data_IF_901165566986
#
_entry.id   IF_901165566986
#
_cell.length_a   1.000
_cell.length_b   1.000
_cell.length_c   1.000
_cell.angle_alpha   90.00
_cell.angle_beta   90.00
_cell.angle_gamma   90.00
#
_symmetry.space_group_name_H-M   'P 1'
#
loop_
_entity.id
_entity.type
_entity.pdbx_description
1 polymer ?
#
# COMPACT_ATOMS: atom_id res chain seq x y z
N UNK A 1 -2.26 -11.09 10.88
CA UNK A 1 -1.22 -11.34 12.05
C UNK A 1 -2.02 -11.37 13.40
N UNK A 2 -1.78 -12.87 14.01
CA UNK A 2 -2.06 -12.03 16.04
C UNK A 2 -0.64 -12.15 16.43
N UNK A 3 -0.87 -11.89 17.87
CA UNK A 3 0.11 -11.99 18.90
C UNK A 3 -0.53 -11.72 20.17
N UNK A 4 0.73 -12.57 21.23
CA UNK A 4 0.54 -12.89 22.60
C UNK A 4 -0.06 -11.21 23.31
N UNK A 5 0.47 -10.38 23.02
CA UNK A 5 0.35 -9.35 23.78
C UNK A 5 -0.01 -8.04 22.68
N UNK A 6 -0.78 -7.10 23.05
CA UNK A 6 -1.13 -6.06 21.96
C UNK A 6 -1.48 -4.94 23.12
N UNK A 7 -0.03 -3.52 22.71
CA UNK A 7 -0.44 -2.60 23.54
C UNK A 7 -0.93 -1.47 22.90
N UNK A 8 -2.01 -0.96 23.51
CA UNK A 8 -2.40 0.19 22.38
C UNK A 8 -2.62 1.46 23.43
N UNK A 9 -1.63 2.14 22.77
CA UNK A 9 -1.44 3.65 23.48
C UNK A 9 -2.18 4.71 23.58
N UNK A 10 -2.96 4.67 21.79
CA UNK A 10 -3.92 5.95 22.13
C UNK A 10 -5.56 5.18 21.91
N UNK A 11 -6.57 6.39 22.21
CA UNK A 11 -7.27 6.22 22.05
C UNK A 11 -7.56 6.42 20.57
N UNK A 12 -6.91 7.43 19.43
CA UNK A 12 -7.38 7.88 18.33
C UNK A 12 -6.69 6.96 17.35
N UNK A 13 -7.51 6.77 16.02
CA UNK A 13 -7.13 6.31 14.99
C UNK A 13 -6.78 7.66 13.92
N UNK A 14 -5.65 7.96 13.32
CA UNK A 14 -5.26 9.26 12.84
C UNK A 14 -5.64 10.80 14.18
N UNK A 15 -6.56 11.36 13.62
CA UNK A 15 -7.20 12.31 13.99
C UNK A 15 -8.89 12.19 14.85
N UNK A 16 -9.02 11.01 14.58
CA UNK A 16 -10.70 10.60 15.24
C UNK A 16 -10.77 9.55 16.32
N UNK A 17 -10.89 9.74 17.34
CA UNK A 17 -11.06 8.60 18.37
C UNK A 17 -11.72 6.90 17.68
N UNK A 18 -10.80 5.95 17.87
CA UNK A 18 -11.41 4.79 17.73
C UNK A 18 -12.85 4.72 18.04
N UNK A 19 -13.29 3.80 17.34
CA UNK A 19 -15.03 3.36 17.82
C UNK A 19 -14.55 2.12 18.21
N UNK A 20 -16.16 1.19 18.57
CA UNK A 20 -16.09 0.05 19.34
C UNK A 20 -15.34 -1.43 18.33
N UNK A 21 -15.58 -1.00 16.95
CA UNK A 21 -15.48 -2.06 16.23
C UNK A 21 -13.79 -2.04 15.56
N UNK A 22 -13.74 -0.95 15.74
CA UNK A 22 -12.04 -0.55 15.51
C UNK A 22 -10.99 -1.52 16.49
N UNK A 23 -11.79 -0.84 17.93
CA UNK A 23 -10.72 -1.42 19.43
C UNK A 23 -10.81 -2.89 19.03
N UNK A 24 -11.85 -3.95 18.81
CA UNK A 24 -12.45 -4.76 18.80
C UNK A 24 -11.97 -5.66 17.53
N UNK A 25 -11.29 -5.06 16.79
CA UNK A 25 -10.42 -5.58 15.45
C UNK A 25 -9.24 -5.52 15.97
N UNK A 26 -8.81 -4.66 16.40
CA UNK A 26 -7.77 -4.40 16.73
C UNK A 26 -6.81 -5.78 18.19
N UNK A 27 -8.09 -5.45 19.21
CA UNK A 27 -8.06 -6.15 20.20
C UNK A 27 -7.98 -7.61 19.87
N UNK A 28 -8.97 -7.92 19.42
CA UNK A 28 -9.14 -9.43 18.35
C UNK A 28 -7.55 -10.12 18.35
N UNK A 29 -7.17 -9.29 17.74
CA UNK A 29 -5.46 -10.09 17.68
C UNK A 29 -4.53 -10.85 18.57
N UNK A 30 -5.37 -9.99 19.78
CA UNK A 30 -4.57 -10.78 21.07
C UNK A 30 -5.04 -11.85 21.00
N UNK A 31 -3.63 -13.37 21.27
CA UNK A 31 -3.58 -14.38 21.46
C UNK A 31 -3.89 -15.30 20.34
N UNK A 32 -2.74 -16.06 20.18
CA UNK A 32 -2.86 -17.49 19.27
C UNK A 32 -3.54 -18.29 19.31
N UNK A 33 -4.25 -18.51 18.75
CA UNK A 33 -4.89 -19.98 18.53
C UNK A 33 -4.35 -20.99 18.94
N UNK A 34 -4.58 -22.17 19.32
CA UNK A 34 -3.96 -22.95 20.13
C UNK A 34 -2.39 -23.18 20.55
N UNK A 35 -1.89 -21.63 20.57
CA UNK A 35 -0.22 -21.30 21.21
C UNK A 35 -0.39 -20.73 22.51
N UNK A 36 -1.53 -20.05 22.55
CA UNK A 36 -1.99 -19.40 23.70
C UNK A 36 -2.81 -19.17 24.89
N UNK A 37 -2.94 -19.45 25.92
CA UNK A 37 -4.17 -19.85 26.78
C UNK A 37 -5.25 -18.44 26.66
N UNK A 38 -4.38 -17.63 26.74
CA UNK A 38 -5.34 -15.68 26.55
C UNK A 38 -4.17 -14.88 25.79
N UNK A 39 -5.13 -13.83 25.12
CA UNK A 39 -4.05 -12.87 24.67
C UNK A 39 -4.08 -11.32 26.03
N UNK A 40 -3.16 -10.94 26.10
CA UNK A 40 -3.06 -10.24 26.78
C UNK A 40 -3.30 -8.44 25.81
N UNK A 41 -4.23 -7.68 26.45
CA UNK A 41 -4.20 -6.02 25.89
C UNK A 41 -4.48 -5.38 27.17
N UNK A 42 -3.29 -4.21 26.99
CA UNK A 42 -2.90 -3.60 27.22
C UNK A 42 -3.26 -2.44 26.65
N UNK A 43 -3.74 -1.22 27.56
CA UNK A 43 -4.45 0.61 27.23
C UNK A 43 -3.35 1.10 27.82
N UNK A 44 -2.42 1.47 27.49
CA UNK A 44 -1.41 2.61 28.08
C UNK A 44 -1.85 4.19 27.85
N UNK A 45 -1.89 4.48 29.38
CA UNK A 45 -1.93 6.13 29.33
C UNK A 45 -0.63 6.37 29.29
N UNK A 46 -0.23 7.76 28.66
CA UNK A 46 0.97 8.15 28.81
C UNK A 46 0.67 9.96 29.65
N UNK A 47 1.09 9.76 30.85
CA UNK A 47 0.96 10.89 32.07
C UNK A 47 1.31 12.35 30.69
N UNK A 48 0.55 13.25 31.18
CA UNK A 48 0.16 14.53 30.60
C UNK A 48 0.04 14.63 28.99
N UNK A 49 -0.26 13.83 28.53
CA UNK A 49 -0.46 13.56 27.17
C UNK A 49 -1.85 13.64 26.54
N UNK A 50 -2.10 14.05 25.60
CA UNK A 50 -3.78 14.49 25.15
C UNK A 50 -3.70 13.39 23.70
N UNK A 51 -4.91 12.28 24.13
CA UNK A 51 -5.29 11.26 22.70
C UNK A 51 -5.08 10.23 23.32
N UNK A 52 -4.32 10.08 25.09
CA UNK A 52 -4.20 8.88 25.63
C UNK A 52 -5.49 8.23 26.23
N UNK A 53 -5.46 6.80 26.89
CA UNK A 53 -6.93 7.09 27.83
C UNK A 53 -7.01 7.23 28.77
N UNK A 54 -7.03 8.66 28.89
CA UNK A 54 -6.81 9.38 30.43
C UNK A 54 -8.35 9.71 30.37
N UNK A 55 -9.87 9.22 29.98
CA UNK A 55 -10.89 9.64 30.29
C UNK A 55 -11.91 8.60 30.61
N UNK A 56 -12.42 8.25 31.72
CA UNK A 56 -13.27 6.96 32.36
C UNK A 56 -14.48 6.83 31.34
N UNK A 57 -14.91 7.88 30.56
CA UNK A 57 -16.18 7.85 29.58
C UNK A 57 -15.67 6.70 28.34
N UNK A 58 -14.40 6.36 28.27
CA UNK A 58 -13.59 5.86 27.13
C UNK A 58 -12.93 4.68 27.03
N UNK A 59 -12.65 4.16 28.73
CA UNK A 59 -12.41 3.48 29.82
C UNK A 59 -14.10 2.48 29.09
N UNK A 60 -14.60 2.72 29.23
CA UNK A 60 -16.39 2.00 29.06
C UNK A 60 -16.31 0.96 27.25
N UNK A 61 -15.45 2.02 26.63
CA UNK A 61 -15.18 0.43 25.89
C UNK A 61 -14.25 -0.93 26.00
N UNK A 62 -13.62 -0.70 26.81
CA UNK A 62 -12.76 -1.79 27.53
C UNK A 62 -13.75 -2.85 28.06
N UNK A 63 -14.82 -2.53 28.44
CA UNK A 63 -15.24 -3.18 29.57
C UNK A 63 -16.84 -3.59 28.86
N UNK A 64 -17.75 -2.71 27.62
CA UNK A 64 -18.71 -3.34 26.73
C UNK A 64 -18.45 -4.07 25.49
N UNK A 65 -18.60 -5.31 25.35
CA UNK A 65 -18.55 -5.86 24.41
C UNK A 65 -20.12 -5.67 23.47
N UNK A 66 -21.09 -4.61 23.63
CA UNK A 66 -22.15 -4.94 22.62
C UNK A 66 -21.66 -4.05 21.24
N UNK A 67 -20.90 -4.79 20.52
CA UNK A 67 -20.66 -4.29 19.48
C UNK A 67 -21.56 -3.83 18.17
N UNK A 68 -22.63 -2.60 17.87
CA UNK A 68 -23.63 -2.85 17.04
C UNK A 68 -23.34 -3.26 15.72
N UNK A 69 -24.31 -3.53 14.97
CA UNK A 69 -24.23 -4.63 13.85
C UNK A 69 -24.37 -3.43 12.64
N UNK A 70 -23.02 -3.67 12.32
CA UNK A 70 -22.56 -2.46 11.31
C UNK A 70 -23.00 -3.13 9.82
N UNK A 71 -23.66 -2.02 9.03
CA UNK A 71 -23.62 -2.73 7.75
C UNK A 71 -23.56 -1.75 6.66
N UNK A 72 -22.53 -2.01 5.64
CA UNK A 72 -21.81 -1.70 4.72
C UNK A 72 -22.68 -0.21 4.20
N UNK A 73 -21.77 0.54 3.74
CA UNK A 73 -22.33 2.30 3.53
C UNK A 73 -23.72 1.86 2.08
N UNK A 74 -23.56 0.76 1.27
CA UNK A 74 -23.69 0.57 0.27
C UNK A 74 -25.89 -0.09 0.74
N UNK A 75 -25.57 -0.24 2.01
CA UNK A 75 -26.57 -1.23 2.61
C UNK A 75 -27.75 -0.03 4.08
N UNK A 76 -26.56 0.77 3.87
CA UNK A 76 -27.17 2.26 4.85
C UNK A 76 -27.71 2.96 4.63
N UNK A 77 -29.50 3.25 4.90
CA UNK A 77 -30.10 4.09 4.75
C UNK A 77 -29.86 5.66 4.49
N UNK A 78 -28.86 6.10 5.55
CA UNK A 78 -28.35 7.42 5.46
C UNK A 78 -26.34 6.87 4.84
N UNK A 79 -25.93 6.68 3.48
CA UNK A 79 -25.23 6.20 3.29
C UNK A 79 -24.71 7.63 2.42
N UNK A 80 -24.71 8.49 2.81
CA UNK A 80 -23.75 9.62 2.66
C UNK A 80 -24.20 10.55 1.13
N UNK A 81 -25.17 10.47 0.31
CA UNK A 81 -25.35 10.71 -0.74
C UNK A 81 -24.89 9.56 -1.58
N UNK A 82 -24.27 8.32 -1.26
CA UNK A 82 -23.32 7.84 -1.87
C UNK A 82 -23.54 7.56 -3.52
N UNK A 83 -24.52 7.40 -3.89
CA UNK A 83 -24.94 6.91 -4.95
C UNK A 83 -25.08 8.10 -5.94
N UNK A 84 -25.80 9.33 -5.34
CA UNK A 84 -25.88 10.39 -5.90
C UNK A 84 -23.97 11.13 -6.34
N UNK A 85 -23.23 11.04 -5.30
CA UNK A 85 -22.27 11.38 -5.47
C UNK A 85 -21.33 10.68 -6.80
N UNK A 86 -21.48 8.90 -6.82
CA UNK A 86 -21.18 7.86 -7.72
C UNK A 86 -21.37 9.21 -9.54
N UNK A 87 -22.46 8.82 -9.28
CA UNK A 87 -23.68 10.09 -10.44
C UNK A 87 -22.86 11.15 -10.91
N UNK A 88 -22.77 12.03 -9.45
CA UNK A 88 -22.08 13.18 -10.13
C UNK A 88 -20.62 13.08 -10.54
N UNK A 89 -19.56 12.16 -9.72
CA UNK A 89 -18.44 11.33 -10.24
C UNK A 89 -17.95 11.17 -11.66
N UNK A 90 -19.36 10.53 -12.35
CA UNK A 90 -19.50 10.30 -13.92
C UNK A 90 -19.30 11.11 -14.92
N UNK A 91 -20.58 12.03 -14.15
CA UNK A 91 -20.60 13.29 -15.02
C UNK A 91 -19.85 14.64 -15.22
N UNK A 92 -19.22 14.35 -13.98
CA UNK A 92 -18.12 15.42 -13.76
C UNK A 92 -18.38 16.87 -13.28
N UNK A 93 -19.89 16.47 -12.71
CA UNK A 93 -20.66 17.66 -11.16
C UNK A 93 -19.70 17.73 -10.19
N UNK A 94 -19.95 18.80 -9.25
CA UNK A 94 -19.29 18.89 -7.97
C UNK A 94 -20.17 17.91 -6.86
N UNK A 95 -19.61 17.53 -6.15
CA UNK A 95 -19.65 16.50 -5.15
C UNK A 95 -20.97 17.07 -4.20
N UNK A 96 -22.13 16.29 -3.76
CA UNK A 96 -23.17 17.28 -2.82
C UNK A 96 -22.80 17.98 -1.56
N UNK A 97 -21.49 16.97 -1.19
CA UNK A 97 -21.03 18.07 0.20
C UNK A 97 -19.80 18.74 -0.72
N UNK A 98 -19.50 20.34 -0.79
CA UNK A 98 -18.16 20.98 -1.45
C UNK A 98 -17.27 20.86 0.40
N UNK A 99 -17.01 19.93 1.08
CA UNK A 99 -16.52 20.25 2.30
C UNK A 99 -15.85 18.30 2.46
N UNK A 100 -15.89 18.00 1.39
CA UNK A 100 -15.57 16.22 1.27
C UNK A 100 -13.82 15.98 1.31
N UNK A 101 -13.86 15.00 2.70
CA UNK A 101 -12.37 14.82 2.24
C UNK A 101 -11.87 13.95 0.79
N UNK A 102 -10.84 14.25 0.88
CA UNK A 102 -10.21 13.51 -0.29
C UNK A 102 -10.22 12.63 -0.03
N UNK A 103 -10.32 11.46 0.97
CA UNK A 103 -10.14 10.14 1.46
C UNK A 103 -11.95 9.90 1.32
N UNK A 104 -12.54 10.89 1.57
CA UNK A 104 -14.17 9.87 1.15
C UNK A 104 -14.35 10.49 -0.40
N UNK A 105 -13.33 11.44 -0.90
CA UNK A 105 -14.00 10.83 -2.67
C UNK A 105 -13.12 10.35 -3.16
N UNK A 106 -12.01 9.62 -2.70
CA UNK A 106 -11.70 8.86 -3.24
C UNK A 106 -12.55 7.22 -3.07
N UNK A 107 -12.75 6.94 -2.01
CA UNK A 107 -13.99 6.22 -1.66
C UNK A 107 -15.17 6.09 -2.63
N UNK A 108 -15.74 7.52 -2.90
CA UNK A 108 -16.84 7.08 -3.61
C UNK A 108 -16.24 7.22 -5.34
N UNK A 109 -15.03 7.27 -5.68
CA UNK A 109 -14.55 7.23 -6.98
C UNK A 109 -14.31 5.72 -6.91
N UNK A 110 -14.09 4.89 -6.50
CA UNK A 110 -13.84 3.55 -5.83
C UNK A 110 -14.72 2.47 -6.12
N UNK A 111 -15.91 3.13 -5.50
CA UNK A 111 -17.50 2.77 -5.81
C UNK A 111 -18.19 2.92 -7.43
N UNK A 112 -17.69 3.87 -7.54
CA UNK A 112 -17.78 4.29 -8.96
C UNK A 112 -17.11 3.44 -10.09
N UNK A 113 -15.86 3.48 -9.92
CA UNK A 113 -15.10 2.18 -10.66
C UNK A 113 -15.51 0.60 -10.51
N UNK A 114 -15.59 0.39 -9.62
CA UNK A 114 -16.53 -1.19 -9.07
C UNK A 114 -18.23 -1.29 -9.70
N UNK A 115 -18.70 0.28 -9.73
CA UNK A 115 -19.96 0.11 -10.13
C UNK A 115 -19.69 -0.21 -11.98
N UNK A 116 -19.24 0.52 -12.35
CA UNK A 116 -18.64 0.69 -13.65
C UNK A 116 -17.90 -0.84 -14.58
N UNK A 117 -17.15 -1.40 -13.38
CA UNK A 117 -16.50 -2.77 -13.95
C UNK A 117 -17.64 -3.80 -13.56
N UNK A 118 -18.18 -3.54 -12.94
CA UNK A 118 -20.00 -4.98 -12.67
C UNK A 118 -20.65 -4.52 -13.56
N UNK A 119 -20.94 -3.35 -14.62
CA UNK A 119 -21.91 -3.15 -15.18
C UNK A 119 -21.23 -3.44 -16.59
N UNK A 120 -19.74 -3.63 -16.96
CA UNK A 120 -19.60 -3.34 -17.94
C UNK A 120 -19.32 -5.62 -18.57
N UNK A 121 -19.33 -6.04 -17.29
CA UNK A 121 -18.90 -7.74 -17.32
C UNK A 121 -20.55 -7.88 -17.29
N UNK A 122 -21.74 -7.58 -17.46
CA UNK A 122 -22.68 -7.76 -16.75
C UNK A 122 -23.19 -8.17 -15.64
N UNK A 123 -22.58 -7.88 -14.67
CA UNK A 123 -22.59 -8.91 -13.24
C UNK A 123 -23.70 -8.48 -12.33
N UNK A 124 -24.74 -9.19 -12.11
CA UNK A 124 -24.86 -8.67 -10.90
C UNK A 124 -24.43 -8.45 -9.19
N UNK A 125 -25.00 -6.96 -9.20
CA UNK A 125 -24.55 -6.52 -7.74
C UNK A 125 -25.57 -5.96 -6.98
N UNK A 126 -25.43 -5.74 -5.33
CA UNK A 126 -26.07 -5.34 -4.77
C UNK A 126 -25.96 -3.50 -5.29
N UNK A 127 -24.71 -2.82 -5.14
CA UNK A 127 -24.26 -1.90 -5.50
C UNK A 127 -24.90 -1.23 -6.70
N UNK A 128 -24.88 -2.39 -7.83
CA UNK A 128 -25.93 -1.44 -9.57
C UNK A 128 -26.90 -1.49 -8.96
N UNK A 129 -28.06 -3.07 -8.49
CA UNK A 129 -29.37 -2.62 -8.02
C UNK A 129 -29.43 -1.39 -7.15
N UNK A 130 -29.09 -1.27 -6.40
CA UNK A 130 -29.21 0.07 -5.19
C UNK A 130 -29.18 1.16 -6.08
N UNK A 131 -27.69 1.85 -7.09
CA UNK A 131 -27.21 2.39 -7.76
C UNK A 131 -28.71 2.70 -8.62
N UNK A 132 -29.21 2.13 -9.45
CA UNK A 132 -30.47 1.60 -10.28
C UNK A 132 -31.77 2.78 -9.30
N UNK A 133 -32.01 1.62 -8.49
CA UNK A 133 -33.01 1.94 -7.43
C UNK A 133 -33.14 3.40 -7.31
N UNK A 134 -32.22 3.94 -6.73
CA UNK A 134 -32.32 5.65 -6.33
C UNK A 134 -32.62 6.75 -6.84
N UNK A 135 -32.67 6.33 -8.35
CA UNK A 135 -33.62 7.26 -8.94
C UNK A 135 -32.96 7.83 -10.26
N UNK A 136 -33.67 8.95 -10.58
CA UNK A 136 -34.19 9.13 -11.90
C UNK A 136 -32.29 10.03 -12.59
N UNK A 137 -32.03 9.20 -13.47
CA UNK A 137 -31.18 9.20 -14.98
C UNK A 137 -30.14 8.32 -14.04
N UNK A 138 -30.47 7.53 -13.14
CA UNK A 138 -28.92 6.51 -12.75
C UNK A 138 -28.79 5.50 -14.04
N UNK A 139 -29.75 5.14 -14.75
CA UNK A 139 -30.09 4.07 -16.22
C UNK A 139 -29.37 4.97 -16.79
N UNK A 140 -29.27 6.13 -17.32
CA UNK A 140 -29.14 6.98 -18.21
C UNK A 140 -27.58 7.26 -18.20
N UNK A 141 -26.88 7.61 -16.80
CA UNK A 141 -26.00 7.80 -16.49
C UNK A 141 -24.82 6.88 -16.25
N UNK A 142 -25.36 5.60 -16.15
CA UNK A 142 -24.63 4.41 -16.70
C UNK A 142 -24.41 4.08 -18.50
N UNK A 143 -25.45 4.33 -19.07
CA UNK A 143 -25.24 3.92 -20.31
C UNK A 143 -24.47 5.27 -20.72
N UNK A 144 -24.31 6.52 -20.59
CA UNK A 144 -23.31 7.54 -20.64
C UNK A 144 -22.08 7.19 -20.14
N UNK A 145 -21.80 6.72 -19.08
CA UNK A 145 -19.91 6.54 -19.05
C UNK A 145 -19.64 5.18 -19.42
N UNK A 146 -20.91 4.33 -19.59
CA UNK A 146 -20.48 2.96 -20.26
C UNK A 146 -19.84 3.17 -21.64
N UNK A 147 -20.82 4.09 -22.49
CA UNK A 147 -20.35 4.67 -24.01
C UNK A 147 -19.31 5.48 -23.94
N UNK A 148 -18.79 6.05 -22.67
CA UNK A 148 -17.69 6.92 -23.05
C UNK A 148 -16.36 6.16 -22.79
N UNK A 149 -16.44 4.93 -22.01
CA UNK A 149 -15.92 4.16 -21.12
C UNK A 149 -15.01 3.44 -22.65
N UNK A 150 -13.55 3.34 -22.75
CA UNK A 150 -12.65 2.22 -23.66
C UNK A 150 -11.90 1.42 -23.03
N UNK A 151 -12.19 1.34 -21.31
CA UNK A 151 -10.99 0.87 -20.89
C UNK A 151 -11.90 -0.45 -20.76
N UNK A 152 -10.95 -1.83 -21.03
CA UNK A 152 -11.57 -2.93 -21.04
C UNK A 152 -12.02 -3.33 -18.96
N UNK A 153 -12.69 -4.27 -19.22
CA UNK A 153 -13.38 -4.73 -17.62
C UNK A 153 -12.47 -5.14 -17.12
N UNK A 154 -11.13 -6.17 -17.54
CA UNK A 154 -9.97 -6.84 -16.68
C UNK A 154 -9.81 -6.09 -16.34
N UNK A 155 -8.79 -3.97 -16.90
CA UNK A 155 -7.84 -3.15 -16.20
C UNK A 155 -9.37 -2.51 -15.37
N UNK A 156 -10.13 -2.02 -15.47
CA UNK A 156 -11.08 -1.41 -14.12
C UNK A 156 -11.00 -2.39 -13.16
N UNK A 157 -11.01 -3.75 -13.18
CA UNK A 157 -11.21 -4.48 -11.96
C UNK A 157 -9.85 -5.08 -11.37
N UNK A 158 -9.00 -4.09 -11.59
CA UNK A 158 -7.46 -4.27 -11.29
C UNK A 158 -7.42 -2.85 -10.45
N UNK A 159 -7.63 -1.91 -11.63
CA UNK A 159 -7.19 -0.59 -10.98
C UNK A 159 -8.55 0.24 -10.43
N UNK A 160 -9.16 -0.53 -9.15
CA UNK A 160 -10.40 0.47 -8.94
C UNK A 160 -9.94 1.63 -8.08
N UNK A 161 -8.75 1.77 -7.93
CA UNK A 161 -8.88 2.95 -7.48
C UNK A 161 -8.28 4.23 -7.91
N UNK A 162 -7.77 3.96 -9.27
CA UNK A 162 -7.30 5.16 -10.40
C UNK A 162 -9.00 5.74 -10.98
N UNK A 163 -8.92 6.98 -11.39
CA UNK A 163 -9.98 7.81 -11.65
C UNK A 163 -10.09 7.51 -13.32
N UNK A 164 -11.91 7.10 -13.51
CA UNK A 164 -11.88 6.45 -14.96
C UNK A 164 -11.81 7.67 -15.80
N UNK A 165 -12.01 9.16 -15.87
CA UNK A 165 -11.51 9.64 -17.20
C UNK A 165 -10.00 9.64 -16.91
N UNK A 166 -8.83 9.25 -16.06
CA UNK A 166 -7.43 9.29 -16.24
C UNK A 166 -6.99 8.05 -16.82
N UNK A 167 -8.05 6.85 -16.37
CA UNK A 167 -7.88 5.48 -17.29
C UNK A 167 -8.20 5.32 -18.33
N UNK A 168 -9.18 6.19 -19.00
CA UNK A 168 -9.86 6.52 -20.34
C UNK A 168 -8.64 7.60 -20.75
N UNK A 169 -8.47 8.44 -20.48
CA UNK A 169 -7.49 9.02 -21.04
C UNK A 169 -5.67 8.43 -21.04
N UNK A 170 -5.33 7.79 -20.32
CA UNK A 170 -4.33 6.84 -20.76
C UNK A 170 -4.72 5.62 -21.94
N UNK A 171 -5.63 5.47 -21.56
CA UNK A 171 -6.12 4.42 -22.68
C UNK A 171 -6.30 4.85 -24.29
N UNK A 172 -6.34 6.05 -24.00
CA UNK A 172 -6.67 6.50 -25.51
C UNK A 172 -5.44 7.36 -25.77
N UNK A 173 -4.80 7.06 -25.09
CA UNK A 173 -3.53 8.18 -24.90
C UNK A 173 -2.28 7.40 -25.97
N UNK A 174 -0.97 7.79 -25.65
CA UNK A 174 0.55 7.06 -26.55
C UNK A 174 0.73 6.23 -25.72
N UNK A 175 1.19 5.15 -26.27
CA UNK A 175 1.68 3.80 -25.97
C UNK A 175 3.16 3.80 -25.77
N UNK A 176 3.79 4.49 -25.21
CA UNK A 176 4.88 4.95 -24.67
C UNK A 176 5.69 3.36 -24.25
N UNK A 177 6.69 2.55 -24.65
CA UNK A 177 7.43 1.92 -24.10
C UNK A 177 7.42 1.97 -22.63
N UNK A 178 7.97 1.71 -21.59
CA UNK A 178 8.57 1.70 -20.03
C UNK A 178 9.97 0.98 -20.93
N UNK A 179 10.79 1.99 -20.27
CA UNK A 179 12.22 1.50 -19.79
C UNK A 179 12.52 -0.17 -19.53
N UNK A 180 13.71 -0.54 -19.97
CA UNK A 180 13.81 -2.09 -19.49
C UNK A 180 15.32 -2.06 -18.53
N UNK A 181 15.80 -0.91 -18.58
CA UNK A 181 16.87 -1.04 -17.76
C UNK A 181 16.30 -0.31 -16.70
N UNK A 182 16.40 -1.20 -15.22
CA UNK A 182 16.13 -0.31 -13.82
C UNK A 182 16.89 0.18 -13.12
N UNK A 183 18.04 1.22 -13.94
CA UNK A 183 18.99 2.49 -13.12
C UNK A 183 18.26 3.51 -12.44
N UNK A 184 18.81 4.44 -11.59
CA UNK A 184 18.06 5.59 -11.88
C UNK A 184 17.48 6.34 -12.51
N UNK A 185 18.46 6.02 -13.80
CA UNK A 185 17.69 7.24 -14.75
C UNK A 185 16.28 6.28 -15.56
N UNK A 186 16.21 4.82 -15.96
CA UNK A 186 15.32 4.18 -15.91
C UNK A 186 14.08 4.09 -15.05
N UNK A 187 13.96 4.57 -13.62
CA UNK A 187 13.30 4.60 -13.07
C UNK A 187 12.88 5.96 -12.60
N UNK A 188 13.75 7.26 -12.93
CA UNK A 188 12.79 8.63 -13.20
C UNK A 188 12.13 8.38 -14.37
N UNK A 189 12.75 7.83 -15.73
CA UNK A 189 11.75 7.75 -16.86
C UNK A 189 10.56 7.25 -17.01
N UNK A 190 9.83 6.42 -15.73
CA UNK A 190 8.35 5.05 -15.08
C UNK A 190 7.92 6.35 -14.68
N UNK A 191 8.84 6.80 -13.32
CA UNK A 191 8.25 7.64 -12.58
C UNK A 191 7.75 9.46 -13.53
N UNK A 192 8.66 9.55 -13.93
CA UNK A 192 7.85 11.20 -15.53
C UNK A 192 7.17 10.71 -16.26
N UNK A 193 6.86 9.49 -16.83
CA UNK A 193 5.75 9.31 -17.55
C UNK A 193 4.35 8.54 -16.52
N UNK A 194 4.37 8.22 -15.69
CA UNK A 194 3.52 8.27 -14.84
C UNK A 194 3.11 9.60 -14.16
N UNK A 195 3.59 10.35 -13.73
CA UNK A 195 3.38 11.21 -13.55
C UNK A 195 2.73 12.36 -14.21
N UNK A 196 2.68 11.99 -15.40
CA UNK A 196 2.31 13.14 -16.48
C UNK A 196 1.11 12.62 -16.98
N UNK A 197 1.02 11.07 -17.47
CA UNK A 197 -0.15 10.34 -17.98
C UNK A 197 -1.43 9.82 -16.77
N UNK A 198 -0.91 10.14 -15.70
CA UNK A 198 -1.92 9.86 -14.54
C UNK A 198 -2.03 11.52 -14.21
N UNK A 199 -1.79 12.45 -13.90
CA UNK A 199 -1.58 13.81 -13.46
C UNK A 199 -1.11 14.25 -11.94
N UNK A 200 -0.47 13.54 -11.55
CA UNK A 200 -0.08 13.05 -10.34
C UNK A 200 -0.16 14.37 -9.33
N UNK A 201 0.14 15.63 -9.91
CA UNK A 201 -0.08 16.83 -9.50
C UNK A 201 -1.29 17.07 -8.86
N UNK A 202 -1.93 16.60 -9.60
CA UNK A 202 -3.13 16.96 -9.24
C UNK A 202 -4.03 15.87 -8.36
N UNK A 203 -3.73 14.95 -8.59
CA UNK A 203 -4.73 13.99 -8.01
C UNK A 203 -3.86 12.80 -6.92
N UNK A 204 -2.40 13.61 -6.73
CA UNK A 204 -1.93 12.97 -5.62
C UNK A 204 -0.92 13.70 -4.45
N UNK A 205 -1.13 14.77 -5.03
CA UNK A 205 -0.47 15.95 -4.05
C UNK A 205 -1.89 17.00 -3.01
N UNK A 206 -2.72 15.68 -3.36
CA UNK A 206 -3.92 16.07 -1.61
C UNK A 206 -4.58 15.37 -0.76
N UNK A 207 -4.61 15.51 0.19
CA UNK A 207 -5.03 14.06 1.44
C UNK A 207 -3.90 14.24 2.68
N UNK A 208 -4.38 13.48 3.23
CA UNK A 208 -3.37 14.04 4.96
C UNK A 208 -2.11 13.32 4.19
N UNK A 209 -1.82 12.50 3.22
CA UNK A 209 -0.52 11.59 3.33
C UNK A 209 -0.47 11.60 1.36
N UNK A 210 -0.27 12.85 0.73
CA UNK A 210 0.02 12.87 -0.35
C UNK A 210 1.36 11.75 -0.62
N UNK A 211 1.41 11.53 -1.78
CA UNK A 211 2.08 10.79 -2.39
C UNK A 211 3.45 11.72 -2.97
N UNK A 212 2.98 13.21 -3.95
CA UNK A 212 3.94 14.07 -4.43
C UNK A 212 3.13 15.39 -4.45
N UNK A 213 4.42 16.12 -3.92
CA UNK A 213 3.76 17.58 -3.73
C UNK A 213 3.98 18.63 -4.90
N UNK A 214 5.55 18.08 -5.78
CA UNK A 214 5.89 18.64 -6.96
C UNK A 214 7.06 17.79 -7.40
N UNK A 215 7.16 17.93 -8.80
CA UNK A 215 8.00 17.42 -9.69
C UNK A 215 9.44 16.58 -8.83
N UNK A 216 10.00 17.83 -8.23
CA UNK A 216 11.50 17.41 -7.61
C UNK A 216 11.34 15.77 -6.57
N UNK A 217 10.60 15.64 -6.06
CA UNK A 217 10.45 14.61 -5.39
C UNK A 217 10.52 13.44 -6.37
N UNK A 218 10.20 13.73 -7.57
CA UNK A 218 10.02 12.25 -8.64
C UNK A 218 11.61 11.91 -8.55
N UNK A 219 12.74 13.01 -7.94
CA UNK A 219 14.56 11.98 -7.89
C UNK A 219 14.43 11.43 -7.12
N UNK A 220 13.85 11.49 -5.69
CA UNK A 220 13.60 11.39 -4.44
C UNK A 220 13.52 9.54 -4.74
N UNK A 221 12.01 9.49 -5.15
CA UNK A 221 11.57 8.38 -5.30
C UNK A 221 12.37 7.36 -6.45
N UNK A 222 12.73 7.73 -7.41
CA UNK A 222 13.77 7.26 -7.82
C UNK A 222 14.80 6.26 -7.85
N UNK A 223 15.43 7.07 -6.56
CA UNK A 223 16.56 6.69 -5.22
C UNK A 223 15.95 5.63 -4.72
N UNK A 224 14.56 5.36 -4.07
CA UNK A 224 13.90 4.89 -3.35
C UNK A 224 14.18 3.40 -4.80
N UNK A 225 13.33 3.51 -5.67
CA UNK A 225 13.00 2.79 -6.95
C UNK A 225 14.17 1.74 -6.86
N UNK A 226 14.91 2.13 -7.32
CA UNK A 226 15.98 2.14 -8.10
C UNK A 226 16.64 0.83 -6.55
N UNK A 227 17.31 1.82 -5.97
CA UNK A 227 17.30 0.78 -4.48
C UNK A 227 16.46 -0.77 -4.11
N UNK A 228 15.02 -0.05 -4.32
CA UNK A 228 14.18 -1.27 -3.75
C UNK A 228 14.26 -2.63 -4.94
N UNK A 229 14.22 -2.28 -6.07
CA UNK A 229 14.06 -2.83 -7.40
C UNK A 229 15.03 -3.70 -7.46
N UNK A 230 16.30 -3.23 -7.11
CA UNK A 230 18.20 -3.97 -7.46
C UNK A 230 18.28 -4.34 -6.34
N UNK A 231 17.56 -5.12 -5.52
CA UNK A 231 17.46 -5.63 -4.34
C UNK A 231 18.73 -5.76 -3.30
N UNK A 232 18.70 -4.00 -2.91
CA UNK A 232 19.56 -3.46 -2.27
C UNK A 232 19.07 -3.70 -0.41
N UNK A 233 19.59 -3.74 -0.07
CA UNK A 233 19.62 -3.91 1.59
C UNK A 233 19.36 -2.48 1.82
N UNK A 234 18.31 -2.78 3.06
CA UNK A 234 17.42 -1.34 4.17
C UNK A 234 18.32 -0.51 4.31
N UNK A 235 20.06 -0.60 4.90
CA UNK A 235 20.82 -0.23 5.22
C UNK A 235 21.46 0.61 4.03
N UNK A 236 21.30 0.53 3.04
CA UNK A 236 21.79 1.20 1.66
C UNK A 236 20.57 2.12 1.44
N UNK A 237 18.93 2.24 1.26
CA UNK A 237 18.25 2.98 0.86
C UNK A 237 18.24 3.76 2.56
N UNK A 238 18.54 3.47 3.72
CA UNK A 238 18.97 4.74 4.72
C UNK A 238 19.79 5.60 4.31
N UNK A 239 21.05 5.37 3.75
CA UNK A 239 22.19 6.12 3.84
C UNK A 239 21.66 6.61 2.30
N UNK A 240 21.23 6.33 1.26
CA UNK A 240 21.17 7.28 0.19
C UNK A 240 19.97 7.86 0.76
N UNK A 241 19.02 7.53 1.48
CA UNK A 241 17.90 8.78 2.22
C UNK A 241 18.73 10.02 2.39
N UNK A 242 19.40 9.50 3.83
CA UNK A 242 21.00 9.93 4.13
C UNK A 242 21.14 11.30 3.58
N UNK A 243 21.74 11.10 2.85
CA UNK A 243 22.18 11.72 1.54
C UNK A 243 21.49 12.85 0.47
N UNK A 244 20.36 12.23 0.55
CA UNK A 244 19.25 13.23 -0.29
C UNK A 244 18.61 14.32 1.12
N UNK A 245 18.50 13.68 2.06
CA UNK A 245 18.16 14.95 3.25
C UNK A 245 19.28 15.76 3.32
N UNK A 246 20.96 15.41 3.36
CA UNK A 246 21.61 15.92 3.89
C UNK A 246 22.93 15.61 2.64
N UNK A 247 23.20 17.10 2.01
CA UNK A 247 23.92 17.00 0.89
C UNK A 247 25.09 18.43 0.75
N UNK A 248 26.62 17.80 1.06
CA UNK A 248 27.41 18.88 0.86
C UNK A 248 27.26 19.56 1.42
N UNK A 249 26.63 20.09 3.31
CA UNK A 249 26.31 21.11 3.95
C UNK A 249 24.75 21.41 3.84
N UNK A 250 23.96 21.13 2.74
CA UNK A 250 22.44 21.46 2.46
C UNK A 250 21.81 20.60 3.52
N UNK A 251 21.35 20.87 4.42
CA UNK A 251 20.09 20.28 4.93
C UNK A 251 18.74 20.42 4.51
N UNK A 252 18.00 19.17 3.69
CA UNK A 252 16.69 19.33 3.41
C UNK A 252 15.98 20.18 5.25
N UNK A 253 14.55 19.87 4.84
CA UNK A 253 13.36 20.11 5.73
C UNK A 253 13.10 18.46 6.45
N UNK A 254 12.92 17.94 7.10
CA UNK A 254 12.13 17.29 7.68
C UNK A 254 11.24 17.30 8.84
N UNK A 255 10.08 17.07 8.80
CA UNK A 255 8.82 16.90 9.40
C UNK A 255 8.96 16.32 10.29
N UNK A 256 9.02 16.51 11.98
CA UNK A 256 8.49 15.39 13.94
C UNK A 256 7.16 15.35 13.75
N UNK A 257 6.64 14.47 14.28
CA UNK A 257 5.26 14.70 14.77
C UNK A 257 5.86 14.93 16.86
N UNK A 258 5.50 15.74 17.10
CA UNK A 258 5.51 16.11 18.69
C UNK A 258 4.17 16.57 19.11
N UNK A 259 3.42 16.04 20.17
CA UNK A 259 2.69 16.18 20.82
C UNK A 259 1.06 16.54 20.10
N UNK A 260 1.14 15.76 19.02
CA UNK A 260 0.17 15.46 17.79
C UNK A 260 -0.03 16.43 16.77
N UNK A 261 0.98 17.63 16.91
CA UNK A 261 1.55 19.02 15.51
C UNK A 261 2.59 18.12 14.99
N UNK A 262 2.82 18.96 13.76
CA UNK A 262 3.75 18.42 12.80
C UNK A 262 4.69 20.03 13.04
N UNK A 263 6.09 19.56 13.14
CA UNK A 263 7.28 20.88 13.52
C UNK A 263 8.12 20.48 11.96
N UNK A 264 8.21 21.23 11.37
CA UNK A 264 9.07 21.63 10.15
C UNK A 264 10.66 22.38 10.79
N UNK A 265 11.41 21.46 10.66
CA UNK A 265 12.71 21.56 10.86
C UNK A 265 14.15 21.68 9.61
N UNK A 266 15.37 21.90 9.75
CA UNK A 266 16.42 21.45 9.13
C UNK A 266 17.01 20.14 9.51
N UNK A 267 17.15 19.15 8.69
CA UNK A 267 17.63 17.39 9.05
C UNK A 267 18.83 17.78 9.42
N UNK A 268 19.51 16.62 10.68
CA UNK A 268 20.55 16.68 11.11
C UNK A 268 21.06 15.29 11.03
N UNK A 269 21.92 14.82 10.43
CA UNK A 269 22.37 13.54 10.80
C UNK A 269 23.21 12.65 11.93
N UNK A 270 23.71 13.71 13.04
CA UNK A 270 24.02 13.40 13.99
C UNK A 270 22.72 13.53 14.95
N UNK A 271 21.61 13.84 14.76
CA UNK A 271 20.44 13.64 15.54
C UNK A 271 19.41 12.54 15.97
N UNK A 272 19.78 11.58 17.04
CA UNK A 272 19.22 10.21 16.95
C UNK A 272 17.84 10.24 16.80
N UNK A 273 16.55 11.13 16.94
CA UNK A 273 15.66 11.30 16.98
C UNK A 273 15.02 11.68 14.96
N UNK A 274 15.86 12.27 14.48
CA UNK A 274 15.89 12.64 13.20
C UNK A 274 16.22 11.53 12.10
N UNK A 275 16.76 10.76 12.39
CA UNK A 275 17.44 9.34 12.16
C UNK A 275 16.66 8.68 12.08
N UNK A 276 15.95 8.24 13.76
CA UNK A 276 14.85 7.54 13.39
C UNK A 276 13.17 7.68 12.70
N UNK A 277 12.69 9.12 12.31
CA UNK A 277 11.89 9.65 11.71
C UNK A 277 12.05 9.00 10.49
N UNK A 278 13.42 9.85 9.76
CA UNK A 278 13.68 9.50 8.57
C UNK A 278 13.66 8.11 8.03
N UNK A 279 13.72 7.19 8.74
CA UNK A 279 14.17 5.87 8.84
C UNK A 279 12.28 5.40 8.67
N UNK A 280 11.56 6.19 9.49
CA UNK A 280 10.38 5.91 9.66
C UNK A 280 9.59 6.02 8.32
N UNK A 281 9.82 7.53 7.94
CA UNK A 281 9.37 7.58 6.61
C UNK A 281 9.51 6.72 5.34
N UNK A 282 11.14 6.88 5.64
CA UNK A 282 11.36 5.53 4.36
C UNK A 282 10.98 4.44 4.18
N UNK A 283 10.66 4.12 5.63
CA UNK A 283 9.50 2.30 5.40
C UNK A 283 8.13 2.78 4.68
N UNK A 284 7.49 3.99 5.45
CA UNK A 284 6.23 4.77 5.08
C UNK A 284 6.41 5.00 3.27
N UNK A 285 7.10 5.48 3.02
CA UNK A 285 7.37 5.79 1.48
C UNK A 285 7.42 4.60 0.57
N UNK A 286 8.17 3.40 1.26
CA UNK A 286 8.25 2.24 0.45
C UNK A 286 7.03 1.40 0.47
N UNK A 287 6.11 1.25 1.67
CA UNK A 287 5.02 0.57 1.31
C UNK A 287 3.92 1.18 0.86
N UNK A 288 3.39 2.32 1.09
CA UNK A 288 2.94 2.96 0.91
C UNK A 288 2.59 3.90 -0.62
N UNK A 289 3.68 4.56 -0.84
CA UNK A 289 4.10 5.10 -1.83
C UNK A 289 4.40 4.18 -3.58
N UNK A 290 5.81 3.35 -2.82
CA UNK A 290 6.24 2.77 -3.77
C UNK A 290 5.42 1.27 -4.19
N UNK A 291 5.34 0.53 -3.31
CA UNK A 291 4.71 -0.91 -3.42
C UNK A 291 3.15 -0.54 -3.54
N UNK A 292 2.64 0.30 -3.11
CA UNK A 292 0.97 0.79 -3.20
C UNK A 292 1.08 1.50 -4.09
N UNK A 293 1.17 3.03 -4.33
CA UNK A 293 0.40 3.76 -5.14
C UNK A 293 1.06 3.60 -6.58
N UNK A 294 2.39 4.17 -6.67
CA UNK A 294 3.25 3.76 -7.71
C UNK A 294 3.05 2.43 -8.42
N UNK A 295 3.30 1.15 -7.78
CA UNK A 295 2.50 0.19 -8.50
C UNK A 295 1.41 -0.04 -9.12
N UNK A 296 0.59 0.32 -8.47
CA UNK A 296 -0.74 0.34 -9.10
C UNK A 296 -1.25 1.08 -10.81
N UNK A 297 -0.41 2.39 -10.37
CA UNK A 297 -0.15 2.64 -11.43
C UNK A 297 0.47 2.43 -12.57
N UNK A 298 1.78 1.58 -12.12
CA UNK A 298 2.84 0.96 -13.28
C UNK A 298 2.13 -0.26 -13.33
N UNK A 299 1.04 -1.10 -12.90
CA UNK A 299 0.07 -1.90 -13.43
C UNK A 299 -0.82 -2.04 -14.09
N UNK A 300 -1.42 -0.82 -14.14
CA UNK A 300 -2.51 0.07 -14.92
C UNK A 300 -1.91 0.17 -16.09
N UNK A 301 -1.25 1.03 -16.16
CA UNK A 301 -0.38 1.14 -17.76
C UNK A 301 0.17 -0.01 -18.19
N UNK A 302 1.03 -1.07 -17.29
CA UNK A 302 1.40 -1.98 -18.07
C UNK A 302 -0.06 -2.86 -19.19
N UNK A 303 -0.70 -3.18 -17.64
CA UNK A 303 -1.94 -3.64 -18.58
C UNK A 303 -2.75 -3.05 -19.87
N UNK A 304 -2.69 -1.97 -19.83
CA UNK A 304 -3.43 -0.95 -20.98
C UNK A 304 -1.93 -1.21 -22.22
N UNK A 305 -0.66 -1.31 -22.00
CA UNK A 305 -0.14 -1.86 -22.80
C UNK A 305 -0.26 -2.92 -23.95
N UNK A 306 -0.59 -3.49 -22.48
CA UNK A 306 -0.25 -5.36 -23.06
C UNK A 306 -2.17 -5.31 -23.95
N UNK A 307 -3.05 -4.48 -23.33
CA UNK A 307 -3.62 -4.71 -24.52
C UNK A 307 -3.96 -4.40 -25.42
N UNK A 308 -3.11 -3.19 -26.11
CA UNK A 308 -3.09 -2.64 -27.15
C UNK A 308 -1.95 -3.65 -27.78
N UNK A 309 -1.34 -4.59 -27.77
CA UNK A 309 -0.38 -5.45 -28.47
C UNK A 309 1.09 -4.97 -28.21
N UNK A 310 1.26 -4.13 -27.28
CA UNK A 310 2.61 -3.76 -27.08
C UNK A 310 3.15 -4.82 -26.26
N UNK A 311 4.50 -5.34 -26.68
CA UNK A 311 5.32 -6.39 -26.29
C UNK A 311 6.04 -5.66 -24.69
N UNK A 312 6.00 -6.24 -23.61
CA UNK A 312 6.72 -5.83 -22.36
C UNK A 312 7.62 -6.49 -22.05
N UNK A 313 9.19 -6.09 -22.30
CA UNK A 313 10.42 -6.61 -22.25
C UNK A 313 10.62 -6.97 -20.58
N UNK A 314 9.57 -6.16 -19.60
CA UNK A 314 10.31 -6.03 -18.48
C UNK A 314 8.56 -5.82 -17.57
N UNK A 315 8.59 -6.44 -16.68
CA UNK A 315 7.34 -6.82 -15.57
C UNK A 315 7.70 -6.04 -14.61
N UNK A 316 7.77 -4.50 -14.81
CA UNK A 316 7.64 -3.49 -13.36
C UNK A 316 7.18 -3.73 -12.60
N UNK A 317 5.78 -3.99 -12.57
CA UNK A 317 4.94 -4.27 -11.34
C UNK A 317 5.04 -5.49 -10.91
N UNK A 318 5.77 -6.94 -11.07
CA UNK A 318 6.15 -7.84 -10.13
C UNK A 318 7.81 -7.28 -9.75
N UNK A 319 8.70 -6.39 -10.42
CA UNK A 319 9.77 -6.12 -10.36
C UNK A 319 9.23 -4.80 -8.70
N UNK A 320 8.50 -4.45 -8.35
CA UNK A 320 7.99 -3.12 -8.00
C UNK A 320 7.40 -4.31 -6.62
N UNK A 321 6.78 -5.10 -6.58
CA UNK A 321 5.91 -5.80 -5.99
C UNK A 321 7.00 -6.59 -4.60
N UNK A 322 7.94 -7.45 -5.37
CA UNK A 322 8.90 -8.37 -5.02
C UNK A 322 10.49 -7.27 -4.57
N UNK A 323 10.33 -6.33 -5.09
CA UNK A 323 11.56 -5.76 -4.64
C UNK A 323 12.87 -6.01 -5.41
N UNK A 324 12.69 -6.78 -6.27
CA UNK A 324 13.74 -7.36 -7.39
C UNK A 324 13.57 -7.98 -8.42
N UNK A 325 15.01 -7.84 -9.17
CA UNK A 325 14.47 -8.06 -10.82
C UNK A 325 15.16 -9.45 -11.17
N UNK A 326 15.77 -10.25 -10.22
CA UNK A 326 16.00 -11.53 -10.23
C UNK A 326 15.05 -12.43 -9.94
N UNK A 327 14.68 -12.98 -11.00
CA UNK A 327 13.91 -14.27 -11.19
C UNK A 327 13.39 -15.48 -10.10
N UNK A 328 15.06 -16.07 -9.50
CA UNK A 328 14.85 -16.80 -8.64
C UNK A 328 14.91 -16.53 -7.31
N UNK A 329 15.06 -14.48 -6.53
CA UNK A 329 14.79 -14.25 -5.93
C UNK A 329 13.15 -14.06 -5.33
N UNK A 330 12.33 -13.65 -6.77
CA UNK A 330 11.04 -14.28 -6.57
C UNK A 330 10.53 -15.49 -6.62
N UNK A 331 11.46 -16.40 -7.16
CA UNK A 331 10.96 -18.14 -7.21
C UNK A 331 10.94 -18.24 -5.43
N UNK A 332 11.71 -17.72 -4.82
CA UNK A 332 11.90 -18.22 -3.38
C UNK A 332 10.46 -17.47 -2.35
N UNK A 333 10.58 -16.04 -3.06
CA UNK A 333 9.39 -15.44 -2.27
C UNK A 333 8.28 -16.15 -2.56
N UNK A 334 7.97 -16.50 -3.27
CA UNK A 334 6.63 -17.85 -3.65
C UNK A 334 7.05 -19.00 -3.32
N UNK A 335 7.70 -19.22 -2.15
CA UNK A 335 7.60 -20.26 -0.96
C UNK A 335 7.14 -20.13 0.11
N UNK A 336 7.33 -18.30 0.08
CA UNK A 336 6.90 -17.41 1.82
C UNK A 336 7.74 -16.96 2.26
N UNK A 337 9.29 -16.74 2.04
CA UNK A 337 10.29 -16.36 2.28
C UNK A 337 10.03 -14.70 2.36
N UNK A 338 10.58 -14.08 3.26
CA UNK A 338 10.55 -12.34 2.92
C UNK A 338 12.08 -12.31 2.20
N UNK A 339 11.53 -10.85 1.57
CA UNK A 339 13.03 -10.30 0.55
C UNK A 339 14.31 -10.59 1.14
N UNK A 340 14.61 -10.43 1.93
CA UNK A 340 15.73 -10.23 3.04
C UNK A 340 16.03 -12.11 3.18
N UNK A 341 15.49 -12.31 3.88
CA UNK A 341 15.36 -13.81 3.76
C UNK A 341 15.79 -14.73 2.54
N UNK A 342 15.16 -14.36 1.44
CA UNK A 342 15.34 -14.51 -0.20
C UNK A 342 16.72 -14.62 -0.71
N UNK A 343 17.14 -13.29 -0.45
CA UNK A 343 18.13 -12.64 -0.80
C UNK A 343 19.34 -13.46 -0.28
N UNK A 344 19.34 -13.84 1.16
CA UNK A 344 20.27 -14.47 2.34
C UNK A 344 20.53 -15.84 1.70
N UNK A 345 19.12 -16.62 1.75
CA UNK A 345 19.28 -18.23 1.01
C UNK A 345 19.84 -18.16 -0.45
N UNK A 346 19.71 -17.19 -1.37
CA UNK A 346 20.59 -16.96 -2.49
C UNK A 346 21.71 -16.94 -2.44
N UNK A 347 22.43 -16.15 -1.67
CA UNK A 347 23.78 -15.69 -1.42
C UNK A 347 24.55 -17.00 -0.95
N UNK A 348 24.07 -17.82 0.13
CA UNK A 348 24.76 -18.52 1.06
C UNK A 348 24.04 -19.82 0.84
N UNK A 349 23.01 -20.08 0.16
CA UNK A 349 22.86 -21.57 0.10
C UNK A 349 22.08 -22.37 -1.52
N UNK A 350 22.27 -21.42 -2.05
CA UNK A 350 21.35 -21.82 -3.42
C UNK A 350 21.67 -22.84 -4.21
N UNK A 351 22.49 -24.35 -3.43
CA UNK A 351 22.86 -25.60 -3.77
C UNK A 351 21.71 -26.39 -3.39
N UNK A 352 21.02 -25.51 -2.00
CA UNK A 352 19.91 -26.62 -1.51
C UNK A 352 18.67 -26.66 -2.01
N UNK A 353 18.16 -25.36 -3.27
CA UNK A 353 17.07 -25.25 -4.15
C UNK A 353 17.01 -26.02 -4.71
N UNK A 354 15.60 -26.69 -5.12
CA UNK A 354 15.19 -27.43 -5.70
C UNK A 354 14.18 -27.05 -6.85
N UNK A 355 14.77 -27.45 -8.14
CA UNK A 355 14.39 -26.67 -9.67
C UNK A 355 13.48 -27.67 -10.00
N UNK A 356 12.16 -27.22 -10.59
CA UNK A 356 12.16 -28.08 -12.03
C UNK A 356 12.47 -27.84 -13.24
N UNK A 357 12.01 -28.88 -14.17
CA UNK A 357 12.53 -29.14 -15.70
C UNK A 357 13.40 -27.59 -16.18
N UNK A 358 11.75 -26.77 -16.25
CA UNK A 358 12.39 -25.35 -16.33
C UNK A 358 13.37 -24.52 -15.68
N UNK A 359 13.82 -24.97 -14.93
CA UNK A 359 14.67 -24.01 -13.98
C UNK A 359 14.44 -23.08 -12.85
N UNK A 360 13.14 -23.19 -12.51
CA UNK A 360 12.42 -22.21 -11.09
C UNK A 360 12.98 -23.62 -10.04
N UNK A 361 13.10 -22.40 -8.89
CA UNK A 361 12.76 -22.83 -7.89
C UNK A 361 11.66 -22.92 -7.17
N UNK A 362 11.15 -24.57 -6.95
CA UNK A 362 10.06 -24.67 -6.69
C UNK A 362 10.18 -25.24 -4.75
N UNK A 363 11.03 -25.24 -4.37
CA UNK A 363 11.64 -25.73 -2.82
C UNK A 363 12.98 -25.76 -2.84
N UNK A 364 13.11 -26.04 -1.47
CA UNK A 364 14.33 -26.00 -0.57
C UNK A 364 14.35 -27.29 0.48
N UNK A 365 15.63 -27.97 0.05
CA UNK A 365 16.23 -29.00 1.39
C UNK A 365 16.37 -28.21 2.33
N UNK A 366 15.23 -28.48 3.48
CA UNK A 366 15.03 -27.87 4.88
C UNK A 366 15.54 -28.47 5.91
N UNK A 367 16.02 -29.76 5.50
CA UNK A 367 16.93 -31.03 6.69
C UNK A 367 18.53 -30.27 6.13
N UNK A 368 18.69 -30.75 4.91
CA UNK A 368 20.39 -29.70 4.65
C UNK A 368 20.33 -28.38 5.29
N UNK A 369 19.40 -27.65 5.00
CA UNK A 369 19.55 -26.04 5.28
C UNK A 369 19.91 -25.97 7.12
N UNK A 370 19.22 -26.80 7.86
CA UNK A 370 19.02 -27.07 9.37
C UNK A 370 20.32 -27.29 9.57
N UNK A 371 20.60 -28.16 9.02
CA UNK A 371 22.19 -29.21 9.68
C UNK A 371 23.47 -27.80 9.13
N UNK A 372 23.15 -27.08 7.57
CA UNK A 372 24.37 -26.30 7.19
C UNK A 372 24.31 -24.78 7.67
N UNK A 373 23.13 -24.83 8.39
CA UNK A 373 23.03 -22.94 8.98
C UNK A 373 23.94 -22.64 10.24
N UNK A 374 24.88 -21.97 10.27
CA UNK A 374 25.66 -21.66 11.14
C UNK A 374 24.36 -20.76 11.85
N UNK A 375 24.35 -21.32 13.12
CA UNK A 375 23.45 -20.99 14.51
C UNK A 375 23.69 -19.61 15.21
N UNK A 376 25.16 -19.95 14.93
CA UNK A 376 26.31 -18.15 15.92
C UNK A 376 25.73 -17.22 15.34
N UNK A 377 26.20 -17.49 13.86
CA UNK A 377 26.81 -16.36 13.28
C UNK A 377 25.01 -15.72 12.46
N UNK A 378 24.10 -16.62 12.18
CA UNK A 378 23.22 -16.36 11.44
C UNK A 378 22.17 -16.52 12.32
N UNK A 379 21.76 -16.17 13.65
CA UNK A 379 20.86 -16.42 14.87
C UNK A 379 19.46 -16.03 14.42
N UNK A 380 19.39 -14.43 13.89
CA UNK A 380 18.37 -14.03 13.60
C UNK A 380 17.47 -14.31 12.31
N UNK A 381 18.15 -14.81 11.49
CA UNK A 381 18.06 -15.53 10.08
C UNK A 381 17.66 -17.14 10.64
N UNK A 382 18.26 -17.82 11.55
CA UNK A 382 18.05 -19.27 11.91
C UNK A 382 16.46 -19.06 12.88
N UNK A 383 16.29 -18.16 13.27
CA UNK A 383 15.48 -18.12 14.26
C UNK A 383 13.99 -18.01 13.32
N UNK A 384 13.78 -16.90 12.19
CA UNK A 384 12.85 -16.80 11.29
C UNK A 384 12.81 -18.28 10.10
N UNK A 385 13.67 -18.87 10.19
CA UNK A 385 14.00 -20.41 9.36
C UNK A 385 13.04 -21.05 10.37
N UNK A 386 13.18 -21.20 11.61
CA UNK A 386 12.97 -22.02 12.78
C UNK A 386 11.24 -22.13 12.99
N UNK A 387 10.90 -20.60 12.87
CA UNK A 387 9.37 -20.50 12.62
C UNK A 387 8.68 -20.81 11.26
N UNK A 388 9.39 -20.97 10.32
CA UNK A 388 8.68 -21.20 8.98
C UNK A 388 8.32 -22.50 8.97
N UNK A 389 9.36 -23.25 9.37
CA UNK A 389 9.65 -24.77 8.99
C UNK A 389 9.29 -25.52 10.27
N UNK A 390 9.33 -25.37 11.29
CA UNK A 390 8.82 -25.55 12.49
C UNK A 390 10.03 -26.60 13.23
N UNK A 391 11.65 -26.48 12.99
CA UNK A 391 12.21 -27.47 13.15
C UNK A 391 12.39 -27.09 14.67
N UNK A 392 12.44 -26.31 15.49
CA UNK A 392 12.39 -26.77 17.34
C UNK A 392 11.07 -26.65 17.52
N UNK A 393 10.40 -27.04 18.65
CA UNK A 393 9.07 -26.47 19.31
C UNK A 393 9.21 -25.97 20.26
#
# INVERSE_FOLDING_TARGET
>A
MPAKNIFILSEKIGLSNMNEVDFWNLAGRAGRLSKDLAGNIFCVNLYNQQGYWNDDSKIKILRDKNIEETKPIILRKNNKNLYKNIANYYTRNDYTNKKLSEDDKKIIEMYGNILLYHDTVNSDSVLKDRFIDSGNNSLDVLKKIRNENSVPGNILAKSIDIDIGIQNRVFKGNKEKLPTETTYEGCYKVLRLLCEEYDWLSTESKGNYPMIRSKEQLSYYATLMEGWINSKPLKYLIQKTISYYYNSGESKEISLRKDGKIYYMKFDKNNALHINTLINNLIKNLENNIKYKIKTYVSNYQSILRSCGVDLECDWEEYIDYGTTNPQIIDIQNLGFSRTMAIFLMDKYYNLFIRNDIGEIIDIDDEKLRTSIDKKKYDEEYKELNILFEWEK
#
